data_IF_809086740336
#
_entry.id   IF_809086740336
#
_cell.length_a   1.000
_cell.length_b   1.000
_cell.length_c   1.000
_cell.angle_alpha   90.00
_cell.angle_beta   90.00
_cell.angle_gamma   90.00
#
_symmetry.space_group_name_H-M   'P 1'
#
loop_
_entity.id
_entity.type
_entity.pdbx_description
1 polymer ?
#
# COMPACT_ATOMS: atom_id res chain seq x y z
N UNK A 1 -2.49 22.51 -22.99
CA UNK A 1 -2.77 20.81 -23.70
C UNK A 1 -1.71 21.09 -24.94
N UNK A 2 -1.89 20.05 -25.26
CA UNK A 2 -0.51 19.34 -26.66
C UNK A 2 -1.36 19.71 -27.63
N UNK A 3 -1.01 20.59 -28.35
CA UNK A 3 -1.79 21.06 -29.74
C UNK A 3 -1.86 19.77 -30.70
N UNK A 4 -3.09 20.35 -31.72
CA UNK A 4 -3.14 19.11 -32.53
C UNK A 4 -3.60 17.79 -32.07
N UNK A 5 -3.89 17.00 -30.48
CA UNK A 5 -4.26 16.19 -30.22
C UNK A 5 -5.95 16.05 -29.97
N UNK A 6 -6.65 14.99 -30.45
CA UNK A 6 -8.03 15.06 -29.63
C UNK A 6 -7.79 13.69 -28.70
N UNK A 7 -8.84 13.96 -27.71
CA UNK A 7 -9.08 13.17 -27.00
C UNK A 7 -10.11 11.83 -27.74
N UNK A 8 -8.92 10.36 -27.13
CA UNK A 8 -9.99 9.52 -27.89
C UNK A 8 -10.84 8.75 -26.87
N UNK A 9 -10.56 8.79 -25.18
CA UNK A 9 -11.44 8.26 -24.30
C UNK A 9 -10.73 8.97 -22.75
N UNK A 10 -11.67 8.87 -22.15
CA UNK A 10 -11.92 9.11 -20.67
C UNK A 10 -12.11 7.60 -19.81
N UNK A 11 -11.80 7.58 -18.87
CA UNK A 11 -12.33 6.35 -17.89
C UNK A 11 -12.28 6.74 -16.47
N UNK A 12 -12.75 6.22 -15.54
CA UNK A 12 -12.65 6.33 -14.20
C UNK A 12 -13.63 5.51 -13.68
N UNK A 13 -12.85 5.26 -12.03
CA UNK A 13 -13.54 3.90 -11.51
C UNK A 13 -13.30 4.23 -9.85
N UNK A 14 -13.98 3.59 -9.13
CA UNK A 14 -13.62 3.71 -7.51
C UNK A 14 -12.75 3.12 -7.06
N UNK A 15 -11.62 3.32 -6.27
CA UNK A 15 -10.59 2.96 -5.85
C UNK A 15 -10.93 2.44 -4.23
N UNK A 16 -10.63 1.19 -4.12
CA UNK A 16 -10.95 0.79 -2.18
C UNK A 16 -9.43 1.59 -1.64
N UNK A 17 -10.08 2.36 -0.50
CA UNK A 17 -8.92 3.29 0.09
C UNK A 17 -8.30 1.99 1.69
N UNK A 18 -9.48 1.20 1.67
CA UNK A 18 -8.78 0.09 2.54
C UNK A 18 -9.21 -1.48 2.51
N UNK A 19 -8.37 -2.07 3.14
CA UNK A 19 -8.62 -3.45 3.24
C UNK A 19 -10.16 -3.84 3.60
N UNK A 20 -10.64 -5.14 3.18
CA UNK A 20 -11.62 -6.25 4.09
C UNK A 20 -11.10 -6.40 5.36
N UNK A 21 -12.00 -6.19 6.20
CA UNK A 21 -12.27 -6.99 7.32
C UNK A 21 -12.30 -8.24 7.27
N UNK A 22 -12.73 -8.62 6.01
CA UNK A 22 -12.80 -10.26 5.74
C UNK A 22 -12.73 -10.64 4.26
N UNK A 23 -11.94 -11.55 4.14
CA UNK A 23 -11.28 -11.97 2.68
C UNK A 23 -11.54 -13.16 2.00
N UNK A 24 -12.34 -13.75 3.38
CA UNK A 24 -12.55 -15.31 3.01
C UNK A 24 -13.93 -16.16 3.51
N UNK A 25 -14.73 -16.30 3.06
CA UNK A 25 -15.75 -16.98 3.61
C UNK A 25 -15.84 -17.68 3.01
N UNK A 26 -16.69 -19.38 3.89
CA UNK A 26 -16.44 -20.05 3.09
C UNK A 26 -16.34 -20.61 1.71
N UNK A 27 -16.42 -20.93 0.62
CA UNK A 27 -15.45 -21.10 -0.36
C UNK A 27 -15.35 -19.70 -1.00
N UNK A 28 -15.45 -18.66 -0.96
CA UNK A 28 -15.11 -17.41 -1.76
C UNK A 28 -13.97 -16.79 -0.98
N UNK A 29 -12.67 -16.82 -2.16
CA UNK A 29 -11.94 -15.54 -1.53
C UNK A 29 -11.74 -14.37 -2.22
N UNK A 30 -11.70 -13.03 -2.14
CA UNK A 30 -11.68 -12.07 -1.91
C UNK A 30 -10.32 -11.27 -2.76
N UNK A 31 -10.02 -10.65 -3.36
CA UNK A 31 -8.58 -10.55 -4.03
C UNK A 31 -8.24 -9.25 -5.01
N UNK A 32 -7.51 -8.42 -4.71
CA UNK A 32 -7.66 -7.15 -5.60
C UNK A 32 -8.58 -6.53 -4.53
N UNK A 33 -9.18 -5.23 -5.68
CA UNK A 33 -9.96 -4.65 -5.52
C UNK A 33 -11.29 -4.89 -4.35
N UNK A 34 -11.47 -6.07 -4.59
CA UNK A 34 -12.60 -6.74 -4.07
C UNK A 34 -12.42 -6.87 -2.67
N UNK A 35 -10.81 -7.21 -2.36
CA UNK A 35 -10.24 -7.65 -1.14
C UNK A 35 -9.79 -5.92 -0.32
N UNK A 36 -10.17 -5.07 -1.47
CA UNK A 36 -9.20 -3.59 -1.07
C UNK A 36 -7.55 -3.79 -0.68
N UNK A 37 -6.71 -4.83 -2.13
CA UNK A 37 -6.17 -4.60 -1.65
C UNK A 37 -4.97 -3.71 -2.50
N UNK A 38 -5.05 -2.40 -2.10
CA UNK A 38 -4.83 -1.45 -3.13
C UNK A 38 -3.74 -0.94 -2.03
N UNK A 39 -2.92 0.09 -2.89
CA UNK A 39 -1.98 1.18 -2.41
C UNK A 39 -3.22 2.58 -2.20
N UNK A 40 -3.16 2.63 -1.16
CA UNK A 40 -3.78 4.27 -0.69
C UNK A 40 -3.17 5.50 -0.76
N UNK A 41 -2.19 5.16 -0.72
CA UNK A 41 -1.51 6.19 -1.08
C UNK A 41 -1.26 6.89 -2.94
N UNK A 42 -1.12 5.57 -3.64
CA UNK A 42 -0.92 6.07 -5.33
C UNK A 42 -2.49 5.17 -5.93
N UNK A 43 -3.28 4.53 -5.35
CA UNK A 43 -4.37 4.25 -5.92
C UNK A 43 -3.59 2.66 -6.13
N UNK A 44 -2.13 2.57 -6.39
CA UNK A 44 -1.68 1.23 -7.33
C UNK A 44 -2.54 -0.05 -6.45
N UNK A 45 -3.11 -0.97 -7.91
CA UNK A 45 -3.54 -2.57 -7.06
C UNK A 45 -2.92 -3.53 -7.68
N UNK A 46 -2.10 -3.25 -9.00
CA UNK A 46 -1.64 -3.78 -9.50
C UNK A 46 -0.52 -5.40 -8.77
N UNK A 47 0.19 -4.55 -8.25
CA UNK A 47 1.38 -5.44 -7.35
C UNK A 47 0.86 -6.39 -6.17
N UNK A 48 -0.25 -5.80 -5.25
CA UNK A 48 -0.55 -6.67 -4.42
C UNK A 48 -1.69 -7.52 -4.70
N UNK A 49 -2.50 -6.95 -5.95
CA UNK A 49 -3.59 -7.64 -6.42
C UNK A 49 -3.24 -8.35 -7.30
N UNK A 50 -2.13 -9.03 -7.38
CA UNK A 50 -1.45 -9.82 -8.53
C UNK A 50 -0.80 -11.12 -7.50
N UNK A 51 -0.48 -10.78 -6.35
CA UNK A 51 0.42 -11.42 -5.27
C UNK A 51 -0.54 -12.22 -4.90
N UNK A 52 -1.63 -11.67 -3.91
CA UNK A 52 -2.45 -11.78 -3.46
C UNK A 52 -3.63 -12.68 -4.64
N UNK A 53 -3.34 -12.85 -5.81
CA UNK A 53 -4.60 -13.45 -6.50
C UNK A 53 -3.90 -15.00 -6.62
N UNK A 54 -2.22 -15.00 -7.16
CA UNK A 54 -1.63 -16.07 -7.23
C UNK A 54 -1.69 -16.84 -6.08
N UNK A 55 -1.33 -15.98 -4.53
CA UNK A 55 -1.43 -16.82 -3.37
C UNK A 55 -3.00 -17.44 -2.81
N UNK A 56 -4.32 -16.88 -3.28
CA UNK A 56 -5.65 -17.98 -3.65
C UNK A 56 -5.42 -18.54 -4.46
N UNK A 57 -5.01 -18.52 -5.53
CA UNK A 57 -5.04 -19.74 -6.35
C UNK A 57 -4.12 -20.84 -5.83
N UNK A 58 -3.18 -20.75 -5.32
CA UNK A 58 -1.93 -21.81 -5.00
C UNK A 58 -2.70 -22.24 -3.77
N UNK A 59 -3.40 -21.69 -3.12
CA UNK A 59 -4.06 -21.87 -1.91
C UNK A 59 -5.32 -22.83 -1.99
N UNK A 60 -6.33 -21.98 -3.49
CA UNK A 60 -7.35 -22.91 -4.08
C UNK A 60 -7.27 -24.55 -4.32
N UNK A 61 -5.89 -24.53 -5.16
CA UNK A 61 -5.65 -25.84 -5.99
C UNK A 61 -5.30 -26.64 -4.97
N UNK A 62 -4.92 -26.56 -3.31
CA UNK A 62 -4.35 -27.69 -2.61
C UNK A 62 -5.60 -27.76 -1.44
N UNK A 63 -6.20 -26.99 -1.60
CA UNK A 63 -7.67 -27.28 -0.50
C UNK A 63 -8.29 -28.35 -0.85
N UNK A 64 -8.53 -29.40 0.38
CA UNK A 64 -9.37 -30.18 0.16
C UNK A 64 -10.75 -30.02 0.97
N UNK A 65 -10.82 -29.04 1.66
CA UNK A 65 -12.04 -28.88 2.47
C UNK A 65 -12.18 -27.31 2.52
N UNK A 66 -13.19 -26.75 2.84
CA UNK A 66 -13.71 -25.32 3.01
C UNK A 66 -12.50 -24.51 3.74
N UNK A 67 -12.51 -25.43 4.98
CA UNK A 67 -11.94 -24.53 5.99
C UNK A 67 -10.58 -24.34 6.10
N UNK A 68 -10.10 -25.17 4.77
CA UNK A 68 -8.64 -24.71 4.31
C UNK A 68 -8.26 -23.80 3.71
N UNK A 69 -9.56 -23.14 3.19
CA UNK A 69 -9.10 -21.34 2.16
C UNK A 69 -9.14 -20.01 2.85
N UNK A 70 -9.06 -20.28 4.70
CA UNK A 70 -9.13 -19.36 5.25
C UNK A 70 -7.34 -19.46 5.56
N UNK A 71 -6.56 -20.26 5.27
CA UNK A 71 -4.80 -19.88 5.34
C UNK A 71 -5.16 -18.96 3.95
N UNK A 72 -5.38 -18.41 3.07
CA UNK A 72 -5.30 -17.51 1.98
C UNK A 72 -5.30 -16.21 2.97
N UNK A 73 -6.33 -16.32 4.00
CA UNK A 73 -6.44 -14.67 4.59
C UNK A 73 -4.96 -14.45 5.66
N UNK A 74 -5.08 -15.39 6.23
CA UNK A 74 -4.29 -15.28 7.24
C UNK A 74 -2.36 -15.16 6.49
N UNK A 75 -2.49 -15.68 5.19
CA UNK A 75 -0.89 -15.68 4.05
C UNK A 75 -0.92 -14.36 3.84
N UNK A 76 -2.11 -13.56 3.28
CA UNK A 76 -2.25 -12.65 2.50
C UNK A 76 -1.68 -11.44 3.79
N UNK A 77 -2.44 -11.16 4.56
CA UNK A 77 -1.92 -10.59 6.04
C UNK A 77 -1.05 -10.37 6.69
N UNK A 78 0.18 -11.61 6.68
CA UNK A 78 1.08 -11.89 7.10
C UNK A 78 2.30 -11.22 6.12
N UNK A 79 2.19 -11.36 4.79
CA UNK A 79 2.88 -10.98 4.25
C UNK A 79 2.95 -9.29 3.70
N UNK A 80 1.30 -8.74 3.79
CA UNK A 80 1.44 -7.42 3.03
C UNK A 80 0.28 -6.86 3.73
N UNK A 81 -0.21 -7.07 4.86
CA UNK A 81 -0.87 -6.88 5.53
C UNK A 81 -0.75 -5.12 6.17
N UNK A 82 0.71 -5.26 6.80
CA UNK A 82 1.78 -4.71 7.52
C UNK A 82 1.80 -3.06 6.18
N UNK A 83 2.14 -3.44 5.37
CA UNK A 83 2.33 -2.35 4.13
C UNK A 83 1.00 -2.06 3.70
N UNK A 84 0.11 -2.74 3.60
CA UNK A 84 -0.91 -1.88 3.23
C UNK A 84 -1.74 -0.79 4.09
N UNK A 85 -1.49 -1.55 5.51
CA UNK A 85 -1.95 -0.47 6.74
C UNK A 85 -0.93 0.91 6.56
N UNK A 86 0.11 0.82 6.45
CA UNK A 86 1.02 1.97 6.42
C UNK A 86 0.77 2.57 5.19
N UNK A 87 0.80 2.13 4.01
CA UNK A 87 -0.10 2.86 2.92
C UNK A 87 -1.69 4.01 3.61
N UNK A 88 -2.55 3.10 4.32
CA UNK A 88 -3.64 3.87 4.55
C UNK A 88 -3.31 4.76 5.48
N UNK A 89 -2.48 4.50 6.79
CA UNK A 89 -1.76 5.47 7.73
C UNK A 89 -1.56 6.90 7.14
N UNK A 90 -0.40 6.38 5.98
CA UNK A 90 0.14 8.17 5.10
C UNK A 90 -0.77 8.43 4.79
N UNK A 91 -2.09 7.47 3.78
CA UNK A 91 -2.83 8.24 3.21
C UNK A 91 -4.03 9.51 4.22
N UNK A 92 -4.38 8.86 5.57
CA UNK A 92 -4.76 9.76 6.25
C UNK A 92 -4.00 10.56 6.77
N UNK A 93 -2.35 10.66 7.28
CA UNK A 93 -2.00 11.42 7.63
C UNK A 93 -2.14 12.76 6.84
N UNK A 94 -1.88 12.35 4.80
CA UNK A 94 -1.80 13.52 3.88
C UNK A 94 -3.24 14.14 4.00
N UNK A 95 -4.37 13.60 3.80
CA UNK A 95 -5.69 13.86 4.27
C UNK A 95 -6.45 15.00 4.98
N UNK A 96 -5.21 14.82 6.41
CA UNK A 96 -5.39 15.74 7.37
C UNK A 96 -4.87 16.88 7.01
N UNK A 97 -3.76 17.48 5.73
CA UNK A 97 -3.06 18.28 6.02
C UNK A 97 -3.55 19.35 4.41
N UNK A 98 -3.44 20.54 4.85
CA UNK A 98 -3.67 21.69 4.12
C UNK A 98 -1.59 21.94 3.10
N UNK A 99 -1.46 22.46 2.32
CA UNK A 99 -1.05 22.50 1.18
C UNK A 99 0.20 23.10 1.98
N UNK A 100 0.14 24.10 2.86
CA UNK A 100 1.37 24.99 3.61
C UNK A 100 1.99 23.52 4.09
N UNK A 101 1.29 23.07 5.04
CA UNK A 101 1.82 21.73 5.80
C UNK A 101 2.72 21.04 4.98
N UNK A 102 1.96 20.45 4.38
CA UNK A 102 2.31 19.75 3.09
C UNK A 102 3.97 20.00 2.85
N UNK A 103 3.83 21.14 2.24
CA UNK A 103 4.99 21.95 1.89
C UNK A 103 6.33 21.87 3.00
N UNK A 104 6.13 22.20 3.74
CA UNK A 104 6.81 22.64 5.14
C UNK A 104 7.41 20.81 5.31
N UNK A 105 6.70 19.93 5.47
CA UNK A 105 7.28 18.75 5.64
C UNK A 105 7.63 17.94 4.43
N UNK A 106 7.77 18.59 3.11
CA UNK A 106 8.44 18.30 2.04
C UNK A 106 9.58 18.15 2.28
N UNK A 107 9.28 20.28 2.37
CA UNK A 107 11.03 20.77 3.00
C UNK A 107 11.58 19.93 4.28
N UNK A 108 11.55 19.69 5.06
CA UNK A 108 11.85 19.15 6.34
C UNK A 108 12.33 17.69 6.14
N UNK A 109 11.82 16.52 4.99
CA UNK A 109 12.05 15.38 4.18
C UNK A 109 13.10 15.40 3.60
N UNK A 110 13.48 16.74 2.36
CA UNK A 110 14.53 16.94 1.58
C UNK A 110 15.81 17.08 2.48
N UNK A 111 15.50 18.11 3.32
CA UNK A 111 16.20 18.63 4.81
C UNK A 111 17.37 17.07 4.95
N UNK A 112 16.43 16.06 5.46
CA UNK A 112 16.88 15.16 6.02
C UNK A 112 17.49 13.52 5.16
N UNK A 113 17.81 14.06 4.15
CA UNK A 113 17.80 13.08 2.71
C UNK A 113 17.06 12.42 2.44
N UNK A 114 15.86 12.48 2.23
CA UNK A 114 15.10 11.43 2.08
C UNK A 114 15.32 10.97 0.91
N UNK A 115 15.29 11.86 0.04
CA UNK A 115 15.73 11.79 -2.07
C UNK A 115 17.01 10.99 -2.15
N UNK A 116 18.15 11.19 -1.20
CA UNK A 116 19.13 9.90 -1.37
C UNK A 116 18.73 9.13 -0.54
N UNK A 117 17.68 9.05 0.35
CA UNK A 117 17.27 7.82 0.97
C UNK A 117 16.35 6.67 -0.18
N UNK A 118 15.76 7.59 -0.95
CA UNK A 118 14.59 7.10 -1.35
C UNK A 118 15.06 6.30 -2.60
N UNK A 119 16.23 7.03 -3.11
CA UNK A 119 17.15 7.02 -4.61
C UNK A 119 17.53 5.61 -3.89
N UNK A 120 18.38 5.29 -3.18
CA UNK A 120 19.20 3.99 -2.38
C UNK A 120 18.25 2.61 -2.32
N UNK A 121 16.87 3.59 -1.77
CA UNK A 121 16.27 2.35 -1.00
C UNK A 121 14.61 2.34 -0.99
N UNK A 122 14.50 2.59 -2.19
CA UNK A 122 12.92 3.13 -2.40
C UNK A 122 12.38 2.00 -3.31
N UNK A 123 11.34 1.33 -2.68
CA UNK A 123 10.37 0.17 -2.47
C UNK A 123 9.11 0.47 -2.78
N UNK A 124 8.27 0.92 -3.22
CA UNK A 124 6.63 1.63 -2.99
C UNK A 124 5.83 0.40 -2.62
N UNK A 125 6.26 -1.04 -2.54
CA UNK A 125 5.37 -1.63 -2.39
C UNK A 125 5.79 -2.34 -0.85
N UNK A 126 6.86 -1.89 -0.31
CA UNK A 126 7.24 -1.99 1.05
C UNK A 126 7.72 -1.52 1.97
N UNK A 127 6.66 -0.56 2.29
CA UNK A 127 7.07 0.67 3.00
C UNK A 127 7.09 0.20 4.56
N UNK A 128 6.93 -0.82 5.22
CA UNK A 128 7.52 -1.38 6.22
C UNK A 128 8.44 -1.56 6.41
N UNK A 129 9.53 -2.55 5.62
CA UNK A 129 10.69 -2.58 5.42
C UNK A 129 11.93 -1.02 5.21
N UNK A 130 11.60 -0.04 4.14
CA UNK A 130 11.10 0.95 3.94
C UNK A 130 11.73 1.73 5.02
N UNK A 131 10.84 1.78 5.90
CA UNK A 131 10.76 2.60 7.54
C UNK A 131 11.69 2.13 8.51
N UNK A 132 11.94 0.59 8.50
CA UNK A 132 12.89 0.02 9.02
C UNK A 132 14.39 0.71 8.62
N UNK A 133 14.63 0.26 6.98
CA UNK A 133 16.04 1.02 6.56
C UNK A 133 16.47 2.29 7.20
N UNK A 134 15.08 3.30 6.96
CA UNK A 134 15.38 4.53 7.12
C UNK A 134 16.01 4.73 8.64
N UNK A 135 14.67 4.17 9.24
CA UNK A 135 15.47 4.67 10.92
C UNK A 135 16.60 4.17 11.22
N UNK A 136 17.58 2.85 10.49
CA UNK A 136 18.78 2.07 11.22
C UNK A 136 19.87 3.61 10.35
N UNK A 137 19.24 3.95 9.32
CA UNK A 137 20.26 4.85 8.19
C UNK A 137 20.20 6.32 9.18
N UNK A 138 18.88 6.25 9.66
CA UNK A 138 19.20 8.25 10.51
C UNK A 138 19.25 8.23 12.08
N UNK A 139 19.62 8.20 12.63
CA UNK A 139 19.60 8.42 14.46
C UNK A 139 18.28 9.28 15.18
N UNK A 140 18.22 10.16 13.81
CA UNK A 140 16.85 11.00 14.32
C UNK A 140 15.35 10.43 13.63
N UNK A 141 15.58 9.88 13.08
CA UNK A 141 14.44 9.23 12.44
C UNK A 141 13.30 8.28 13.54
N UNK A 142 13.73 8.49 14.89
CA UNK A 142 12.79 8.73 15.08
C UNK A 142 11.70 9.87 15.75
N UNK A 143 12.05 10.62 15.63
CA UNK A 143 11.22 12.11 15.43
C UNK A 143 10.19 12.15 13.92
N UNK A 144 10.83 11.58 13.47
CA UNK A 144 9.99 11.51 11.82
C UNK A 144 8.79 10.31 12.16
N UNK A 145 9.31 8.88 12.72
CA UNK A 145 7.46 8.00 13.26
C UNK A 145 6.75 9.01 14.17
N UNK A 146 7.16 9.69 14.76
CA UNK A 146 5.91 10.21 15.50
C UNK A 146 5.19 11.47 14.88
N UNK A 147 5.44 11.79 14.50
CA UNK A 147 4.45 12.40 13.17
C UNK A 147 3.46 11.94 12.70
N UNK A 148 3.17 10.49 12.50
CA UNK A 148 2.48 9.51 12.18
C UNK A 148 1.91 8.22 12.55
N UNK A 149 2.05 9.32 14.04
CA UNK A 149 2.31 7.91 15.55
C UNK A 149 0.64 8.78 16.32
#
# INVERSE_FOLDING_TARGET
MLDGTSVMSRLGGVIPGRVRYQTVERKVMLVGDAAGQTKATTGGGIYFGSMCGRLAGEIAARAKREDELAEYEKEWRARYGRDLMLHRRLRDFADNMDDGQLAAYATIARGLGAEHFLAAHGDMDSPDAMLASFKKSNPLAHLVTRLFG
#
